data_IF_961971650650
#
_entry.id   IF_961971650650
#
_cell.length_a   1.000
_cell.length_b   1.000
_cell.length_c   1.000
_cell.angle_alpha   90.00
_cell.angle_beta   90.00
_cell.angle_gamma   90.00
#
_symmetry.space_group_name_H-M   'P 1'
#
loop_
_entity.id
_entity.type
_entity.pdbx_description
1 polymer ?
#
# COMPACT_ATOMS: atom_id res chain seq x y z
N UNK A 1 -6.23 26.28 16.46
CA UNK A 1 -6.77 25.42 15.08
C UNK A 1 -5.70 25.04 14.75
N UNK A 2 -5.77 23.74 14.86
CA UNK A 2 -4.21 23.35 14.22
C UNK A 2 -4.37 23.15 12.65
N UNK A 3 -2.88 23.41 12.19
CA UNK A 3 -2.67 23.15 10.75
C UNK A 3 -3.15 21.79 10.24
N UNK A 4 -3.76 21.39 9.39
CA UNK A 4 -3.77 20.64 8.79
C UNK A 4 -2.45 20.98 7.41
N UNK A 5 -1.90 20.20 7.42
CA UNK A 5 -0.42 20.27 7.40
C UNK A 5 -0.54 19.35 5.48
N UNK A 6 -1.20 20.59 4.95
CA UNK A 6 -1.31 19.90 3.15
C UNK A 6 0.37 19.97 2.92
N UNK A 7 0.71 18.90 2.27
CA UNK A 7 2.16 18.43 2.23
C UNK A 7 2.09 18.27 0.19
N UNK A 8 3.63 18.66 -0.43
CA UNK A 8 3.51 18.03 -1.66
C UNK A 8 3.44 16.44 -1.85
N UNK A 9 3.26 16.45 -2.57
CA UNK A 9 3.39 14.74 -2.98
C UNK A 9 4.31 14.05 -3.07
N UNK A 10 4.36 13.20 -2.23
CA UNK A 10 6.30 12.58 -1.54
C UNK A 10 7.23 12.29 -3.12
N UNK A 11 6.04 11.61 -4.25
CA UNK A 11 6.93 11.45 -5.17
C UNK A 11 7.60 12.82 -5.95
N UNK A 12 7.56 13.92 -5.71
CA UNK A 12 8.37 15.00 -6.12
C UNK A 12 9.23 15.10 -5.57
N UNK A 13 9.29 14.83 -4.14
CA UNK A 13 10.32 15.33 -3.05
C UNK A 13 11.58 14.39 -3.27
N UNK A 14 10.78 12.82 -3.06
CA UNK A 14 11.70 12.01 -2.85
C UNK A 14 13.19 11.40 -4.65
N UNK A 15 12.39 12.66 -5.40
CA UNK A 15 12.76 12.11 -6.80
C UNK A 15 13.11 10.65 -7.63
N UNK A 16 12.04 10.10 -6.81
CA UNK A 16 11.59 9.16 -7.46
C UNK A 16 10.96 8.90 -8.87
N UNK A 17 10.90 8.01 -9.59
CA UNK A 17 10.28 8.01 -10.93
C UNK A 17 9.05 7.01 -10.10
N UNK A 18 8.70 6.10 -9.81
CA UNK A 18 7.63 5.29 -9.58
C UNK A 18 7.24 5.36 -8.44
N UNK A 19 5.82 5.70 -7.71
CA UNK A 19 5.69 5.11 -6.00
C UNK A 19 4.57 3.93 -6.47
N UNK A 20 4.46 2.69 -5.33
CA UNK A 20 3.60 1.85 -5.50
C UNK A 20 2.71 2.38 -4.30
N UNK A 21 2.00 2.59 -4.06
CA UNK A 21 0.67 2.91 -2.61
C UNK A 21 -0.58 1.64 -2.91
N UNK A 22 -1.03 1.31 -1.92
CA UNK A 22 -1.81 -0.08 -1.52
C UNK A 22 -0.48 -1.28 -0.66
N UNK A 23 -1.21 -1.93 -1.26
CA UNK A 23 -0.86 -3.76 -1.48
C UNK A 23 0.43 -3.90 -2.33
N UNK A 24 1.26 -3.21 -2.39
CA UNK A 24 2.57 -3.79 -3.44
C UNK A 24 2.80 -4.87 -4.22
N UNK A 25 2.38 -6.25 -3.38
CA UNK A 25 2.71 -7.37 -3.83
C UNK A 25 2.94 -8.11 -5.36
N UNK A 26 1.37 -7.16 -6.33
CA UNK A 26 1.70 -7.63 -7.69
C UNK A 26 2.23 -6.65 -7.93
N UNK A 27 2.03 -5.32 -7.28
CA UNK A 27 2.74 -4.30 -8.45
C UNK A 27 4.43 -4.44 -8.31
N UNK A 28 4.91 -4.85 -8.08
CA UNK A 28 6.25 -5.29 -7.69
C UNK A 28 6.95 -5.91 -8.71
N UNK A 29 6.26 -6.98 -8.59
CA UNK A 29 6.29 -8.36 -9.88
C UNK A 29 5.66 -7.52 -11.23
N UNK A 30 4.85 -6.74 -11.23
CA UNK A 30 4.98 -6.43 -12.46
C UNK A 30 5.59 -5.14 -13.28
N UNK A 31 6.10 -4.55 -12.05
CA UNK A 31 7.44 -3.27 -12.15
C UNK A 31 8.62 -3.98 -12.59
N UNK A 32 9.14 -5.46 -11.81
CA UNK A 32 10.06 -5.89 -11.87
C UNK A 32 10.40 -6.38 -13.27
N UNK A 33 9.27 -7.29 -13.85
CA UNK A 33 8.94 -7.94 -15.28
C UNK A 33 8.97 -6.83 -16.54
N UNK A 34 8.05 -6.02 -16.23
CA UNK A 34 8.42 -4.68 -17.08
C UNK A 34 10.10 -4.40 -17.48
N UNK A 35 10.60 -3.72 -15.98
CA UNK A 35 12.02 -3.58 -15.75
C UNK A 35 13.12 -4.55 -16.79
N UNK A 36 13.01 -5.65 -16.23
CA UNK A 36 13.38 -6.97 -16.73
C UNK A 36 13.37 -7.20 -18.68
N UNK A 37 12.04 -6.89 -19.25
CA UNK A 37 11.66 -6.55 -20.63
C UNK A 37 12.58 -5.22 -21.39
N UNK A 38 12.96 -4.63 -20.67
CA UNK A 38 13.82 -3.57 -21.33
C UNK A 38 13.14 -2.56 -21.46
N UNK A 39 12.25 -2.61 -20.71
CA UNK A 39 11.33 -1.20 -20.50
C UNK A 39 11.77 -0.07 -19.26
N UNK A 40 12.05 1.64 -20.12
CA UNK A 40 12.61 2.05 -18.93
C UNK A 40 11.31 2.58 -18.28
N UNK A 41 12.10 2.79 -16.70
CA UNK A 41 11.41 2.93 -15.90
C UNK A 41 9.74 4.23 -15.94
N UNK A 42 10.52 5.22 -16.67
CA UNK A 42 9.76 5.94 -17.06
C UNK A 42 8.72 6.17 -18.15
N UNK A 43 8.63 4.81 -18.73
CA UNK A 43 7.38 4.59 -19.55
C UNK A 43 6.46 3.65 -18.64
N UNK A 44 6.68 3.53 -17.48
CA UNK A 44 5.97 2.24 -16.61
C UNK A 44 4.74 3.28 -15.87
N UNK A 45 3.74 3.67 -17.02
CA UNK A 45 2.55 4.33 -16.82
C UNK A 45 1.05 4.04 -16.40
N UNK A 46 1.15 2.33 -16.83
CA UNK A 46 -0.03 1.86 -16.88
C UNK A 46 -0.17 0.75 -15.04
N UNK A 47 0.58 0.74 -14.40
CA UNK A 47 0.55 -0.61 -13.52
C UNK A 47 -0.61 -0.37 -12.53
N UNK A 48 -1.61 -0.73 -12.27
CA UNK A 48 -2.52 -0.89 -10.84
C UNK A 48 -1.63 -0.38 -10.08
N UNK A 49 -2.05 0.65 -8.49
CA UNK A 49 -1.71 0.53 -7.36
C UNK A 49 -0.37 1.35 -7.53
N UNK A 50 0.38 1.89 -9.27
CA UNK A 50 1.21 2.92 -8.86
C UNK A 50 1.02 4.21 -9.42
N UNK A 51 1.89 4.93 -9.01
CA UNK A 51 1.81 6.84 -9.40
C UNK A 51 2.76 6.98 -9.82
N UNK A 52 2.83 7.67 -10.98
CA UNK A 52 4.19 8.62 -11.30
C UNK A 52 4.00 9.80 -12.36
N UNK A 53 4.71 10.61 -12.48
CA UNK A 53 5.17 11.86 -12.41
C UNK A 53 4.97 12.24 -14.15
N UNK A 54 4.24 13.38 -14.63
CA UNK A 54 4.17 13.40 -16.19
C UNK A 54 4.24 14.75 -16.42
N UNK A 55 4.98 15.18 -17.43
CA UNK A 55 4.18 16.92 -18.52
C UNK A 55 3.05 16.48 -19.15
N UNK A 56 3.07 14.92 -19.86
CA UNK A 56 2.61 14.59 -20.61
C UNK A 56 0.91 14.21 -19.75
N UNK A 57 -0.05 15.15 -20.01
CA UNK A 57 -1.16 14.29 -19.51
C UNK A 57 -2.09 13.40 -20.43
N UNK A 58 -1.97 12.73 -21.52
CA UNK A 58 -2.26 12.35 -22.00
C UNK A 58 -1.96 10.58 -21.67
N UNK A 59 -1.33 10.86 -20.84
CA UNK A 59 -0.47 9.24 -20.69
C UNK A 59 -1.71 8.88 -19.18
N UNK A 60 -2.32 9.53 -19.30
CA UNK A 60 -3.33 9.66 -18.04
C UNK A 60 -4.76 9.11 -18.92
N UNK A 61 -5.53 7.68 -18.64
CA UNK A 61 -6.08 7.00 -19.43
C UNK A 61 -7.52 7.40 -18.86
N UNK A 62 -9.14 8.12 -19.03
CA UNK A 62 -9.93 8.86 -18.72
C UNK A 62 -10.00 9.56 -17.28
N UNK A 63 -9.05 10.31 -16.58
CA UNK A 63 -8.76 11.17 -15.66
C UNK A 63 -9.42 11.54 -14.80
N UNK A 64 -9.80 11.58 -13.55
CA UNK A 64 -10.78 12.90 -12.96
C UNK A 64 -9.30 13.35 -11.96
N UNK A 65 -9.21 15.07 -13.05
CA UNK A 65 -8.78 15.70 -12.44
C UNK A 65 -9.17 16.25 -11.01
N UNK A 66 -7.72 16.14 -10.06
CA UNK A 66 -8.38 16.44 -8.44
C UNK A 66 -7.67 18.62 -8.86
N UNK A 67 -8.21 19.09 -7.46
CA UNK A 67 -8.05 20.40 -7.22
C UNK A 67 -6.61 20.47 -7.50
N UNK A 68 -5.70 21.99 -7.88
CA UNK A 68 -4.58 22.42 -7.98
C UNK A 68 -3.69 22.26 -6.66
N UNK A 69 -2.37 21.81 -6.41
CA UNK A 69 -1.67 21.91 -4.97
C UNK A 69 -1.61 23.41 -4.37
N UNK A 70 -1.75 24.06 -5.70
CA UNK A 70 -2.10 25.60 -4.83
C UNK A 70 -3.74 26.28 -4.68
N UNK A 71 -4.57 25.37 -5.55
CA UNK A 71 -5.78 25.70 -5.08
C UNK A 71 -6.16 25.19 -3.36
N UNK A 72 -5.58 23.73 -2.89
CA UNK A 72 -6.31 23.57 -2.00
C UNK A 72 -5.07 23.97 -0.61
N UNK A 73 -4.14 24.25 -1.09
CA UNK A 73 -3.38 25.59 -0.21
C UNK A 73 -3.99 26.78 0.20
N UNK A 74 -4.97 27.53 -0.65
CA UNK A 74 -5.59 28.37 -0.66
C UNK A 74 -7.00 28.14 0.18
N UNK A 75 -7.52 27.31 0.02
CA UNK A 75 -9.16 26.33 0.13
C UNK A 75 -9.32 25.72 1.07
N UNK A 76 -9.47 25.40 2.36
CA UNK A 76 -9.79 23.77 2.88
C UNK A 76 -10.79 23.03 2.40
N UNK A 77 -11.87 23.50 1.90
CA UNK A 77 -12.99 22.86 0.68
C UNK A 77 -12.50 22.24 0.06
N UNK A 78 -11.72 23.02 -1.27
CA UNK A 78 -10.60 22.33 -1.74
C UNK A 78 -10.02 20.99 -1.78
N UNK A 79 -9.14 21.21 -0.47
CA UNK A 79 -8.62 20.05 -0.12
C UNK A 79 -9.36 18.89 0.53
N UNK A 80 -10.91 19.03 1.03
CA UNK A 80 -11.62 18.30 1.83
C UNK A 80 -12.54 17.49 0.38
N UNK A 81 -12.63 18.07 -0.90
CA UNK A 81 -13.27 17.87 -2.21
C UNK A 81 -12.38 17.10 -2.50
N UNK A 82 -11.10 17.59 -2.58
CA UNK A 82 -9.52 16.20 -2.87
C UNK A 82 -10.09 14.93 -2.33
N UNK A 83 -10.03 15.13 -1.11
CA UNK A 83 -9.44 14.09 -0.48
C UNK A 83 -11.06 13.26 -0.51
N UNK A 84 -11.91 13.79 -0.66
CA UNK A 84 -13.09 13.09 -1.05
C UNK A 84 -12.67 12.00 -1.92
N UNK A 85 -12.96 12.99 -3.15
CA UNK A 85 -13.00 11.98 -4.25
C UNK A 85 -11.37 11.03 -3.97
N UNK A 86 -10.00 11.04 -4.04
CA UNK A 86 -9.39 10.20 -3.81
C UNK A 86 -9.79 8.94 -2.86
N UNK A 87 -10.41 9.34 -1.57
CA UNK A 87 -11.25 8.21 -0.42
C UNK A 87 -12.71 7.14 -1.72
N UNK A 88 -13.10 7.97 -2.46
CA UNK A 88 -14.12 7.61 -3.29
C UNK A 88 -13.42 6.15 -4.21
N UNK A 89 -12.16 6.22 -4.68
CA UNK A 89 -11.45 5.70 -5.54
C UNK A 89 -10.42 5.02 -5.18
N UNK A 90 -10.89 4.58 -3.98
CA UNK A 90 -9.47 3.27 -3.17
C UNK A 90 -9.85 1.99 -3.47
N UNK A 91 -11.20 1.88 -3.94
CA UNK A 91 -11.60 0.67 -4.76
C UNK A 91 -11.42 0.15 -6.20
N UNK A 92 -9.92 -1.25 -6.14
CA UNK A 92 -10.64 -1.45 -7.91
C UNK A 92 -11.38 -1.74 -8.49
N UNK A 93 -12.48 -1.67 -8.51
CA UNK A 93 -13.27 -2.02 -9.91
C UNK A 93 -14.08 -1.06 -9.47
N UNK A 94 -14.07 -0.11 -9.30
CA UNK A 94 -14.75 1.49 -9.59
C UNK A 94 -13.74 2.57 -9.49
N UNK A 95 -11.94 2.85 -8.63
CA UNK A 95 -11.24 3.48 -9.06
C UNK A 95 -10.94 4.10 -10.38
N UNK A 96 -10.74 5.12 -10.33
CA UNK A 96 -10.42 5.76 -11.93
C UNK A 96 -8.80 6.67 -11.44
N UNK A 97 -8.26 6.89 -12.63
CA UNK A 97 -7.29 7.16 -12.88
C UNK A 97 -7.17 8.61 -12.06
N UNK A 98 -6.39 9.58 -11.39
CA UNK A 98 -6.63 10.64 -10.35
C UNK A 98 -4.98 11.25 -10.82
N UNK A 99 -5.85 12.91 -11.24
CA UNK A 99 -4.67 13.40 -11.82
C UNK A 99 -4.30 14.91 -10.70
N UNK A 100 -3.23 15.07 -9.95
CA UNK A 100 -2.78 16.17 -9.36
C UNK A 100 -2.25 17.23 -10.34
N UNK A 101 -2.82 18.25 -10.38
CA UNK A 101 -1.62 19.20 -11.20
C UNK A 101 -0.80 20.16 -10.26
N UNK A 102 0.13 20.12 -10.63
CA UNK A 102 1.53 20.75 -9.98
C UNK A 102 1.96 22.22 -10.39
N UNK A 103 2.90 22.87 -10.07
CA UNK A 103 3.47 24.29 -10.93
C UNK A 103 4.59 23.88 -12.14
N UNK A 104 5.00 24.39 -13.28
CA UNK A 104 5.52 24.11 -14.39
C UNK A 104 4.75 23.19 -15.16
N UNK A 105 3.54 22.63 -15.74
CA UNK A 105 2.57 21.43 -16.07
C UNK A 105 3.41 20.46 -15.60
N UNK A 106 3.47 20.17 -14.68
CA UNK A 106 3.71 18.63 -14.10
C UNK A 106 2.58 18.02 -13.42
N UNK A 107 2.05 16.71 -13.85
CA UNK A 107 0.93 16.27 -12.96
C UNK A 107 1.54 14.76 -12.35
N UNK A 108 1.28 14.80 -11.47
CA UNK A 108 0.88 12.99 -10.77
C UNK A 108 -0.02 12.45 -10.95
N UNK A 109 -0.16 11.51 -11.26
CA UNK A 109 -1.16 10.74 -11.68
C UNK A 109 -0.86 9.49 -11.20
N UNK A 110 -1.91 8.70 -10.56
CA UNK A 110 -2.46 7.87 -9.25
C UNK A 110 -3.05 6.77 -10.42
N UNK A 111 -2.59 5.83 -10.95
CA UNK A 111 -3.30 4.56 -11.46
C UNK A 111 -4.38 3.72 -10.43
N UNK A 112 -5.57 3.26 -11.14
CA UNK A 112 -6.58 3.05 -9.99
C UNK A 112 -5.81 1.29 -9.57
N UNK A 113 -6.52 1.39 -7.94
CA UNK A 113 -5.60 0.34 -7.36
C UNK A 113 -5.87 -1.04 -7.66
N UNK A 114 -4.65 -1.68 -7.44
CA UNK A 114 -4.34 -2.83 -7.65
C UNK A 114 -5.47 -3.95 -6.88
N UNK A 115 -5.51 -4.89 -7.97
CA UNK A 115 -6.76 -6.24 -7.53
C UNK A 115 -6.58 -6.96 -6.09
N UNK A 116 -6.78 -7.03 -5.25
CA UNK A 116 -6.97 -7.62 -4.10
C UNK A 116 -6.01 -9.55 -4.64
N UNK A 117 -5.25 -9.99 -3.83
CA UNK A 117 -5.06 -11.36 -4.11
C UNK A 117 -6.27 -12.46 -3.92
N UNK A 118 -5.86 -13.72 -4.87
CA UNK A 118 -6.49 -14.75 -4.55
C UNK A 118 -6.23 -14.98 -3.08
N UNK A 119 -7.10 -16.13 -2.49
CA UNK A 119 -6.55 -16.58 -1.71
C UNK A 119 -4.95 -18.06 -2.08
N UNK A 120 -5.43 -18.62 -3.26
CA UNK A 120 -3.79 -18.86 -3.10
C UNK A 120 -2.35 -18.42 -3.12
N UNK A 121 -2.69 -16.87 -3.97
CA UNK A 121 -1.61 -15.46 -3.60
C UNK A 121 -1.31 -15.20 -2.50
N UNK A 122 -2.05 -14.79 -1.45
CA UNK A 122 -1.99 -14.36 -0.59
C UNK A 122 -1.19 -16.25 0.51
N UNK A 123 -1.70 -16.99 0.58
CA UNK A 123 -0.96 -18.22 1.13
C UNK A 123 0.34 -18.36 0.55
N UNK A 124 0.43 -18.37 -0.25
CA UNK A 124 2.41 -18.45 -1.21
C UNK A 124 2.81 -16.94 -0.75
N UNK A 125 2.50 -16.08 -0.36
CA UNK A 125 3.28 -15.02 -0.04
C UNK A 125 3.09 -15.26 1.21
N UNK A 126 2.76 -15.74 2.18
CA UNK A 126 2.43 -16.12 3.93
C UNK A 126 3.74 -17.43 4.01
N UNK A 127 3.74 -17.91 3.29
CA UNK A 127 5.02 -19.16 3.06
C UNK A 127 6.07 -18.82 2.56
N UNK A 128 6.47 -17.72 2.42
CA UNK A 128 7.65 -17.20 1.43
C UNK A 128 8.53 -17.51 3.29
N UNK A 129 9.90 -17.53 2.46
CA UNK A 129 10.53 -17.77 4.48
C UNK A 129 11.29 -16.79 5.03
N UNK A 130 10.18 -16.14 5.19
CA UNK A 130 10.61 -14.67 5.88
C UNK A 130 11.61 -15.17 7.27
N UNK A 131 12.27 -14.42 7.75
CA UNK A 131 12.97 -14.37 9.09
C UNK A 131 12.02 -14.28 10.26
N UNK A 132 10.76 -13.96 10.03
CA UNK A 132 10.30 -13.51 11.15
C UNK A 132 10.55 -12.83 12.29
N UNK A 133 11.57 -12.43 12.18
CA UNK A 133 12.14 -10.82 13.09
C UNK A 133 12.68 -9.87 12.40
N UNK A 134 13.41 -8.75 13.49
CA UNK A 134 14.59 -8.05 12.70
C UNK A 134 15.76 -7.66 12.01
N UNK A 135 16.21 -7.29 11.51
CA UNK A 135 17.35 -7.56 10.39
C UNK A 135 18.13 -7.37 11.22
N UNK A 136 19.55 -7.99 11.60
CA UNK A 136 20.16 -8.07 12.53
C UNK A 136 21.09 -6.89 12.81
N UNK A 137 20.99 -5.75 11.79
CA UNK A 137 21.39 -4.21 12.03
C UNK A 137 21.03 -3.59 13.26
N UNK A 138 19.88 -4.08 13.54
CA UNK A 138 18.96 -3.67 14.90
C UNK A 138 19.46 -3.71 16.48
N UNK A 139 20.29 -4.95 16.19
CA UNK A 139 20.76 -5.74 17.31
C UNK A 139 21.87 -4.56 18.26
N UNK A 140 22.82 -3.75 17.64
CA UNK A 140 23.29 -2.88 18.34
C UNK A 140 22.25 -1.41 18.37
N UNK A 141 21.13 -1.16 18.22
CA UNK A 141 20.21 -0.24 19.02
C UNK A 141 19.44 -0.92 19.84
N UNK A 142 19.87 -1.88 20.54
CA UNK A 142 18.95 -3.39 21.50
C UNK A 142 17.72 -3.95 20.72
N UNK A 143 17.59 -4.25 19.33
CA UNK A 143 16.63 -4.94 18.76
C UNK A 143 15.23 -3.79 18.56
N UNK A 144 14.00 -4.68 18.34
CA UNK A 144 12.87 -3.88 17.82
C UNK A 144 11.47 -4.32 18.77
N UNK A 145 11.33 -3.67 19.73
CA UNK A 145 10.67 -3.66 20.73
C UNK A 145 9.28 -4.44 20.46
N UNK A 146 8.80 -3.98 19.49
CA UNK A 146 7.19 -4.77 18.54
C UNK A 146 7.52 -5.83 18.30
N UNK A 147 8.89 -6.31 18.25
CA UNK A 147 8.76 -7.79 17.41
C UNK A 147 8.30 -8.58 18.49
N UNK A 148 8.30 -8.15 19.88
CA UNK A 148 7.93 -9.22 21.31
C UNK A 148 6.30 -9.45 21.41
N UNK A 149 6.31 -8.77 20.99
CA UNK A 149 4.28 -8.48 21.25
C UNK A 149 3.86 -9.42 19.81
N UNK A 150 4.42 -9.59 18.50
CA UNK A 150 3.69 -9.70 17.11
C UNK A 150 4.71 -11.07 16.55
N UNK A 151 5.06 -11.48 17.58
CA UNK A 151 6.56 -12.90 17.09
C UNK A 151 5.70 -13.66 16.84
N UNK A 152 4.48 -14.16 17.41
CA UNK A 152 3.83 -15.40 18.08
C UNK A 152 2.51 -15.25 17.65
N UNK A 153 2.02 -14.19 16.59
CA UNK A 153 0.99 -13.96 16.17
C UNK A 153 0.78 -14.34 15.14
N UNK A 154 -0.40 -15.03 14.26
CA UNK A 154 -0.82 -15.23 13.19
C UNK A 154 -1.94 -14.41 12.27
N UNK A 155 -1.80 -13.59 11.17
CA UNK A 155 -2.38 -12.96 10.52
C UNK A 155 -3.63 -14.08 9.76
N UNK A 156 -4.67 -13.89 10.20
CA UNK A 156 -6.01 -14.69 9.63
C UNK A 156 -6.27 -14.61 8.02
N UNK A 157 -6.62 -13.21 7.75
CA UNK A 157 -6.87 -11.90 6.94
C UNK A 157 -6.19 -10.39 7.00
N UNK A 158 -6.89 -10.08 5.93
CA UNK A 158 -5.96 -8.83 5.79
C UNK A 158 -7.63 -8.03 4.99
N UNK A 159 -7.51 -6.93 5.32
CA UNK A 159 -8.69 -6.17 4.61
C UNK A 159 -9.48 -5.12 5.70
N UNK A 160 -10.42 -4.20 5.60
CA UNK A 160 -11.61 -4.05 6.80
C UNK A 160 -12.79 -3.42 6.19
N UNK A 161 -13.61 -3.95 6.15
CA UNK A 161 -15.37 -3.60 5.67
C UNK A 161 -15.77 -2.00 6.41
N UNK A 162 -15.11 -1.93 7.57
CA UNK A 162 -15.56 -1.34 8.53
C UNK A 162 -15.36 0.24 8.21
N UNK A 163 -14.12 0.99 7.61
CA UNK A 163 -13.76 2.04 6.68
C UNK A 163 -13.93 3.11 7.78
N UNK A 164 -13.23 3.10 9.07
CA UNK A 164 -13.31 3.64 10.14
C UNK A 164 -12.67 5.14 9.99
N UNK A 165 -13.19 6.31 10.30
CA UNK A 165 -12.27 7.43 9.40
C UNK A 165 -10.99 7.65 10.26
N UNK A 166 -10.59 7.45 11.19
CA UNK A 166 -9.12 7.36 11.79
C UNK A 166 -8.49 6.18 11.16
N UNK A 167 -9.11 5.23 10.39
CA UNK A 167 -8.02 3.64 10.62
C UNK A 167 -7.25 4.25 8.95
N UNK A 168 -6.16 3.79 9.15
CA UNK A 168 -5.40 3.56 7.35
C UNK A 168 -5.52 2.53 6.94
N UNK A 169 -6.37 1.31 7.19
CA UNK A 169 -6.38 0.23 6.60
C UNK A 169 -6.72 0.25 5.38
N UNK A 170 -8.06 1.27 5.41
CA UNK A 170 -8.67 0.80 4.53
C UNK A 170 -7.83 1.69 3.29
N UNK A 171 -7.11 2.32 3.64
CA UNK A 171 -6.01 3.34 2.72
C UNK A 171 -4.72 2.05 1.65
N UNK A 172 -4.65 1.37 2.63
CA UNK A 172 -3.23 0.46 2.53
C UNK A 172 -4.00 -0.85 2.17
N UNK A 173 -4.78 -1.79 2.86
CA UNK A 173 -5.44 -2.95 2.22
C UNK A 173 -6.16 -2.90 1.82
N UNK A 174 -7.17 -1.87 1.47
CA UNK A 174 -8.47 -2.18 1.13
C UNK A 174 -10.07 -2.41 1.92
N UNK A 175 -10.92 -2.40 1.71
CA UNK A 175 -12.25 -2.90 2.04
C UNK A 175 -12.92 -4.38 1.81
N UNK A 176 -12.23 -5.19 0.77
CA UNK A 176 -12.34 -6.38 0.35
C UNK A 176 -11.18 -7.17 1.26
N UNK A 177 -12.21 -8.26 2.62
CA UNK A 177 -11.57 -8.86 2.66
C UNK A 177 -11.20 -10.19 1.95
N UNK A 178 -10.00 -10.25 2.44
CA UNK A 178 -8.83 -11.66 1.80
C UNK A 178 -8.36 -12.22 2.64
N UNK A 179 -8.86 -14.02 2.84
CA UNK A 179 -8.54 -14.89 3.99
C UNK A 179 -7.75 -15.69 3.63
N UNK A 180 -6.78 -16.37 4.65
CA UNK A 180 -6.16 -16.97 4.30
C UNK A 180 -6.85 -18.64 4.17
N UNK A 181 -5.84 -19.57 3.66
CA UNK A 181 -6.44 -20.95 4.09
C UNK A 181 -5.97 -21.47 5.53
N UNK A 182 -7.42 -22.55 5.65
CA UNK A 182 -6.76 -22.54 7.09
C UNK A 182 -5.16 -23.78 7.10
N UNK A 183 -5.07 -24.34 6.05
CA UNK A 183 -3.51 -25.12 6.06
C UNK A 183 -2.44 -24.00 5.88
N UNK A 184 -2.59 -23.05 5.30
CA UNK A 184 -1.39 -21.98 5.66
C UNK A 184 -1.43 -21.27 6.93
N UNK A 185 -2.37 -20.74 7.37
CA UNK A 185 -2.65 -20.88 8.96
C UNK A 185 -1.60 -21.85 9.77
N UNK A 186 -2.29 -23.45 9.48
CA UNK A 186 -1.59 -24.61 10.13
C UNK A 186 0.00 -24.63 10.42
N UNK A 187 0.13 -24.66 8.88
CA UNK A 187 1.80 -24.06 8.55
C UNK A 187 2.35 -23.65 9.24
N UNK A 188 2.49 -22.36 8.87
CA UNK A 188 2.63 -21.19 9.62
C UNK A 188 2.96 -21.62 11.26
N UNK A 189 2.08 -22.02 12.04
CA UNK A 189 1.71 -22.26 13.69
C UNK A 189 2.62 -23.52 13.32
N UNK A 190 2.99 -23.92 12.63
CA UNK A 190 3.82 -25.48 13.06
C UNK A 190 5.28 -24.37 12.75
N UNK A 191 5.68 -23.41 12.01
CA UNK A 191 7.52 -23.02 12.13
C UNK A 191 7.41 -22.30 13.45
N UNK A 192 6.05 -21.32 14.02
CA UNK A 192 6.36 -20.86 15.22
C UNK A 192 6.39 -21.80 16.52
N UNK A 193 5.82 -22.89 16.47
CA UNK A 193 6.20 -23.75 17.53
C UNK A 193 7.38 -24.87 17.49
N UNK A 194 8.06 -24.37 16.50
CA UNK A 194 9.44 -25.30 16.15
C UNK A 194 10.36 -23.72 16.80
N UNK A 195 10.24 -22.82 16.39
CA UNK A 195 11.18 -21.46 16.95
C UNK A 195 11.63 -21.76 18.45
N UNK A 196 13.35 -21.67 18.61
CA UNK A 196 13.78 -21.98 19.92
C UNK A 196 13.25 -20.81 21.27
N UNK A 197 12.74 -19.74 20.63
CA UNK A 197 12.22 -19.36 21.70
C UNK A 197 10.97 -19.31 22.19
N UNK A 198 9.92 -19.87 21.41
CA UNK A 198 8.06 -20.25 21.37
C UNK A 198 7.70 -20.44 23.22
N UNK A 199 6.89 -19.74 23.49
CA UNK A 199 6.80 -19.33 24.53
C UNK A 199 5.75 -20.58 25.14
N UNK A 200 5.91 -21.14 24.18
CA UNK A 200 4.82 -22.23 24.35
C UNK A 200 3.07 -21.94 24.31
N UNK A 201 2.42 -20.58 23.70
CA UNK A 201 1.40 -20.33 22.98
C UNK A 201 1.19 -19.32 21.75
N UNK A 202 0.64 -19.48 21.10
CA UNK A 202 0.16 -18.35 19.93
C UNK A 202 -0.42 -16.82 20.81
N UNK A 203 -0.46 -15.83 20.70
CA UNK A 203 -0.64 -14.80 21.45
C UNK A 203 -2.12 -14.16 20.47
N UNK A 204 -2.11 -14.01 19.47
CA UNK A 204 -3.19 -13.68 18.69
C UNK A 204 -3.66 -14.42 17.52
N UNK A 205 -4.35 -15.07 16.60
CA UNK A 205 -5.14 -15.51 15.21
C UNK A 205 -6.11 -14.04 14.74
N UNK A 206 -5.79 -13.35 14.23
CA UNK A 206 -6.44 -12.49 13.97
C UNK A 206 -6.51 -11.37 12.51
N UNK A 207 -6.88 -10.40 12.23
CA UNK A 207 -6.37 -9.71 11.29
C UNK A 207 -7.35 -8.43 11.83
N UNK A 208 -7.35 -7.10 10.58
CA UNK A 208 -7.73 -6.29 11.13
C UNK A 208 -9.50 -5.51 11.31
N UNK A 209 -9.98 -7.09 11.07
CA UNK A 209 -11.49 -6.87 10.86
C UNK A 209 -12.01 -7.40 12.04
#
# INVERSE_FOLDING_TARGET
MGAIVLNVSILLDSQANLLTYGMGEKCIVQIADALASGMDVTDITYIPGTVFKTKNIELAYDPIILPSYDAMKEDKLEYANSFRVQSENTDPFNGKTLVEPYPNGVYVVQNPPQEPLTRQEMDDIYDLPYERTYHPSYEVLGGIPAIQEVQFSLASCRGCFGACSFCAITFHQGRIIQSRSHESIINEAKKIIDMPNFKGYIHDVGGPT
#
